data_IF_496411913403
#
_entry.id   IF_496411913403
#
_cell.length_a   1.000
_cell.length_b   1.000
_cell.length_c   1.000
_cell.angle_alpha   90.00
_cell.angle_beta   90.00
_cell.angle_gamma   90.00
#
_symmetry.space_group_name_H-M   'P 1'
#
loop_
_entity.id
_entity.type
_entity.pdbx_description
1 polymer ?
#
# COMPACT_ATOMS: atom_id res chain seq x y z
N UNK A 1 -18.80 -2.18 10.78
CA UNK A 1 -17.77 -1.16 11.27
C UNK A 1 -17.90 0.05 11.42
N UNK A 2 -17.98 0.59 12.96
CA UNK A 2 -17.73 1.91 12.73
C UNK A 2 -16.85 2.79 12.32
N UNK A 3 -17.48 3.85 12.28
CA UNK A 3 -16.57 4.80 11.01
C UNK A 3 -14.83 4.69 11.52
N UNK A 4 -13.61 5.08 10.83
CA UNK A 4 -12.15 4.81 11.41
C UNK A 4 -11.66 5.37 10.70
N UNK A 5 -10.19 5.54 10.16
CA UNK A 5 -9.16 6.41 9.51
C UNK A 5 -8.55 5.94 9.23
N UNK A 6 -8.85 4.76 8.85
CA UNK A 6 -7.66 3.70 7.57
C UNK A 6 -7.28 4.48 6.44
N UNK A 7 -8.48 4.80 5.20
CA UNK A 7 -8.89 5.32 4.15
C UNK A 7 -7.59 6.83 4.66
N UNK A 8 -7.60 7.49 5.40
CA UNK A 8 -7.20 8.85 5.49
C UNK A 8 -5.67 8.94 6.24
N UNK A 9 -5.18 7.33 7.05
CA UNK A 9 -3.85 6.67 7.43
C UNK A 9 -3.39 6.56 5.99
N UNK A 10 -3.43 5.96 4.82
CA UNK A 10 -3.67 5.74 3.96
C UNK A 10 -3.19 6.32 2.72
N UNK A 11 -3.98 7.77 2.91
CA UNK A 11 -3.39 8.72 2.05
C UNK A 11 -2.24 9.70 2.67
N UNK A 12 -2.48 10.05 4.41
CA UNK A 12 -1.43 10.63 4.57
C UNK A 12 0.07 9.85 4.30
N UNK A 13 0.41 8.56 4.61
CA UNK A 13 1.32 7.81 4.11
C UNK A 13 1.49 7.48 3.00
N UNK A 14 0.85 7.82 1.63
CA UNK A 14 0.91 8.16 -0.03
C UNK A 14 2.10 9.19 0.09
N UNK A 15 1.38 10.42 0.76
CA UNK A 15 1.56 12.17 0.21
C UNK A 15 3.25 11.76 1.14
N UNK A 16 3.08 11.00 2.79
CA UNK A 16 4.68 10.95 2.88
C UNK A 16 5.54 10.47 1.96
N UNK A 17 5.24 8.98 1.26
CA UNK A 17 6.48 8.82 0.08
C UNK A 17 6.20 9.55 -1.00
N UNK A 18 5.43 10.48 -1.78
CA UNK A 18 5.74 11.48 -2.50
C UNK A 18 6.66 12.18 -2.18
N UNK A 19 6.53 12.95 -0.91
CA UNK A 19 7.28 14.13 -0.81
C UNK A 19 8.84 13.28 -0.36
N UNK A 20 8.85 12.37 0.38
CA UNK A 20 10.30 11.19 0.20
C UNK A 20 10.65 11.57 -1.06
N UNK A 21 9.73 10.70 -2.23
CA UNK A 21 10.58 10.79 -3.71
C UNK A 21 11.14 11.60 -4.21
N UNK A 22 10.23 12.78 -3.69
CA UNK A 22 10.61 14.42 -4.33
C UNK A 22 12.05 14.61 -4.61
N UNK A 23 12.16 14.36 -2.89
CA UNK A 23 13.86 14.70 -2.66
C UNK A 23 14.73 13.54 -2.95
N UNK A 24 14.68 12.53 -2.17
CA UNK A 24 15.12 11.62 -3.11
C UNK A 24 15.91 11.30 -4.41
N UNK A 25 14.61 11.15 -5.55
CA UNK A 25 14.95 11.28 -7.17
C UNK A 25 15.42 12.66 -7.59
N UNK A 26 15.08 13.94 -7.41
CA UNK A 26 15.32 14.66 -7.40
C UNK A 26 17.15 15.80 -7.91
N UNK A 27 17.63 14.98 -6.72
CA UNK A 27 19.28 15.45 -6.26
C UNK A 27 19.06 17.00 -5.97
N UNK A 28 17.90 17.51 -5.52
CA UNK A 28 18.12 19.27 -5.33
C UNK A 28 17.81 18.87 -4.16
N UNK A 29 19.29 20.04 -3.87
CA UNK A 29 20.14 20.96 -2.20
C UNK A 29 18.46 21.15 -1.79
N UNK A 30 17.78 22.04 -2.56
CA UNK A 30 16.93 23.09 -2.05
C UNK A 30 15.88 21.97 -1.39
N UNK A 31 15.54 20.99 -1.67
CA UNK A 31 14.84 19.79 -1.23
C UNK A 31 14.91 19.21 -0.15
N UNK A 32 16.51 19.24 0.80
CA UNK A 32 16.80 18.73 2.08
C UNK A 32 15.84 18.81 3.05
N UNK A 33 14.69 19.92 3.34
CA UNK A 33 13.81 19.77 4.02
C UNK A 33 12.94 18.49 4.39
N UNK A 34 12.11 17.89 2.66
CA UNK A 34 11.55 16.83 2.60
C UNK A 34 12.78 15.81 3.66
N UNK A 35 13.74 15.83 3.54
CA UNK A 35 14.55 14.07 4.12
C UNK A 35 13.72 13.70 5.60
N UNK A 36 12.98 14.64 6.02
CA UNK A 36 12.31 14.39 7.45
C UNK A 36 11.02 12.94 7.09
N UNK A 37 10.95 13.29 5.83
CA UNK A 37 10.15 12.19 5.76
C UNK A 37 10.78 10.92 4.97
N UNK A 38 10.23 9.63 5.17
CA UNK A 38 10.70 8.34 5.34
C UNK A 38 9.81 7.42 4.52
N UNK A 39 10.05 7.60 3.17
CA UNK A 39 9.17 6.13 2.46
C UNK A 39 9.25 4.85 3.18
N UNK A 40 10.53 4.36 3.12
CA UNK A 40 10.21 3.30 4.23
C UNK A 40 9.62 3.11 5.54
N UNK A 41 9.45 4.02 6.38
CA UNK A 41 8.50 3.86 7.59
C UNK A 41 6.86 3.86 7.19
N UNK A 42 6.84 4.96 5.77
CA UNK A 42 5.54 5.17 5.32
C UNK A 42 5.13 3.95 4.67
N UNK A 43 6.04 2.88 4.55
CA UNK A 43 5.80 1.57 3.24
C UNK A 43 5.27 0.42 4.78
N UNK A 44 5.73 0.64 5.73
CA UNK A 44 5.95 0.27 6.66
C UNK A 44 4.47 -0.41 7.85
N UNK A 45 4.34 0.76 7.57
CA UNK A 45 2.89 1.26 7.90
C UNK A 45 1.57 0.97 7.42
N UNK A 46 1.70 1.34 6.35
CA UNK A 46 1.06 0.02 4.71
C UNK A 46 0.81 -1.16 5.16
N UNK A 47 1.98 -1.63 5.20
CA UNK A 47 2.32 -3.23 5.80
C UNK A 47 1.45 -3.90 7.20
N UNK A 48 1.48 -2.57 7.78
CA UNK A 48 0.77 -3.25 9.21
C UNK A 48 -0.43 -2.82 9.27
N UNK A 49 -1.11 -1.63 8.24
CA UNK A 49 -2.60 -2.05 7.72
C UNK A 49 -3.10 -2.73 7.14
N UNK A 50 -2.16 -3.17 5.62
CA UNK A 50 -2.94 -4.78 5.17
C UNK A 50 -2.84 -5.52 5.91
N UNK A 51 -2.26 -6.37 6.87
CA UNK A 51 -2.33 -6.76 8.18
C UNK A 51 -3.29 -6.73 8.56
N UNK A 52 -3.59 -6.22 9.29
CA UNK A 52 -5.45 -5.94 9.48
C UNK A 52 -6.08 -5.89 8.21
N UNK A 53 -5.97 -5.20 7.43
CA UNK A 53 -7.71 -5.44 6.35
C UNK A 53 -7.30 -6.95 5.29
N UNK A 54 -5.99 -7.19 5.45
CA UNK A 54 -6.68 -8.38 4.30
C UNK A 54 -6.78 -9.52 5.05
N UNK A 55 -6.66 -9.73 6.32
CA UNK A 55 -7.16 -10.90 7.40
C UNK A 55 -8.50 -10.67 7.37
N UNK A 56 -8.87 -9.33 8.22
CA UNK A 56 -10.60 -8.78 7.73
C UNK A 56 -11.29 -9.49 6.40
N UNK A 57 -10.65 -9.42 5.31
CA UNK A 57 -11.28 -9.63 4.00
C UNK A 57 -11.53 -10.73 3.81
N UNK A 58 -10.40 -11.87 4.35
CA UNK A 58 -10.35 -13.26 3.98
C UNK A 58 -11.55 -13.63 5.43
N UNK A 59 -11.30 -13.66 6.30
CA UNK A 59 -12.32 -13.80 7.40
C UNK A 59 -13.93 -13.88 6.73
N UNK A 60 -14.13 -12.45 5.96
CA UNK A 60 -15.60 -12.18 5.71
C UNK A 60 -15.86 -12.89 4.56
N UNK A 61 -14.88 -13.74 3.90
CA UNK A 61 -14.99 -14.14 2.01
C UNK A 61 -15.91 -15.48 2.26
N UNK A 62 -16.40 -15.77 1.45
CA UNK A 62 -17.29 -16.88 1.16
C UNK A 62 -16.25 -18.31 0.64
N UNK A 63 -15.35 -17.93 0.79
CA UNK A 63 -13.95 -19.01 0.55
C UNK A 63 -12.86 -18.37 -0.67
N UNK A 64 -11.74 -19.46 -1.10
CA UNK A 64 -10.90 -18.61 -1.60
C UNK A 64 -10.74 -17.85 -2.67
N UNK A 65 -11.83 -18.47 -3.65
CA UNK A 65 -12.28 -17.48 -5.20
C UNK A 65 -12.56 -16.39 -4.96
N UNK A 66 -13.97 -16.01 -3.77
CA UNK A 66 -14.20 -15.06 -3.29
C UNK A 66 -13.47 -13.86 -2.91
N UNK A 67 -12.46 -14.33 -2.47
CA UNK A 67 -11.40 -13.56 -1.50
C UNK A 67 -10.34 -12.89 -2.74
N UNK A 68 -9.92 -14.04 -3.57
CA UNK A 68 -8.77 -13.80 -4.44
C UNK A 68 -9.59 -12.51 -5.46
N UNK A 69 -10.98 -12.50 -6.36
CA UNK A 69 -11.12 -11.77 -6.91
C UNK A 69 -11.47 -10.37 -6.17
N UNK A 70 -12.00 -10.21 -4.61
CA UNK A 70 -11.90 -8.98 -4.15
C UNK A 70 -10.31 -8.34 -4.46
N UNK A 71 -9.55 -9.48 -4.10
CA UNK A 71 -8.38 -8.53 -3.57
C UNK A 71 -7.77 -8.06 -5.43
N UNK A 72 -8.05 -9.12 -6.55
CA UNK A 72 -7.78 -8.99 -7.65
C UNK A 72 -8.32 -7.82 -8.09
N UNK A 73 -9.42 -7.19 -7.69
CA UNK A 73 -10.18 -6.18 -8.46
C UNK A 73 -9.59 -5.12 -7.39
N UNK A 74 -9.06 -4.62 -6.72
CA UNK A 74 -8.58 -4.05 -5.66
C UNK A 74 -7.14 -3.65 -5.95
N UNK A 75 -6.36 -4.59 -6.62
CA UNK A 75 -4.85 -4.14 -7.20
C UNK A 75 -4.97 -3.95 -8.71
N UNK A 76 -5.49 -4.80 -9.66
CA UNK A 76 -5.12 -5.00 -11.17
C UNK A 76 -5.73 -3.38 -11.43
N UNK A 77 -6.60 -2.93 -11.07
CA UNK A 77 -6.74 -1.99 -12.37
C UNK A 77 -6.37 -0.84 -12.24
N UNK A 78 -5.84 -0.24 -10.95
CA UNK A 78 -5.24 1.14 -11.12
C UNK A 78 -3.48 0.63 -11.07
N UNK A 79 -3.13 -0.45 -10.60
CA UNK A 79 -1.94 -1.11 -11.07
C UNK A 79 -1.39 -1.35 -13.03
N UNK A 80 -2.35 -1.38 -13.51
CA UNK A 80 -2.68 -1.93 -14.80
C UNK A 80 -3.12 -0.12 -15.26
N UNK A 81 -3.20 0.36 -15.12
CA UNK A 81 -3.25 1.67 -15.64
C UNK A 81 -1.87 2.84 -14.89
N UNK A 82 -1.62 2.57 -13.96
CA UNK A 82 -0.38 3.08 -13.69
C UNK A 82 1.04 2.60 -14.63
N UNK A 83 0.58 1.24 -14.93
CA UNK A 83 2.08 0.84 -16.21
C UNK A 83 1.48 1.42 -17.40
N UNK A 84 0.41 1.71 -17.42
CA UNK A 84 0.47 1.41 -18.79
C UNK A 84 0.02 3.37 -18.97
N UNK A 85 -0.12 3.47 -18.12
CA UNK A 85 0.82 5.48 -17.91
C UNK A 85 1.94 5.81 -18.20
N UNK A 86 2.65 4.82 -17.57
CA UNK A 86 3.61 4.69 -17.72
C UNK A 86 4.80 4.37 -19.27
N UNK A 87 3.72 3.42 -19.79
CA UNK A 87 4.50 3.12 -21.10
C UNK A 87 4.20 4.25 -22.10
N UNK A 88 2.99 4.77 -21.66
CA UNK A 88 2.81 6.35 -22.52
C UNK A 88 3.23 7.76 -22.34
N UNK A 89 3.98 7.41 -21.19
CA UNK A 89 5.45 8.52 -20.81
C UNK A 89 6.72 8.18 -21.33
N UNK A 90 6.80 6.52 -21.76
CA UNK A 90 8.20 5.91 -22.73
C UNK A 90 7.78 6.68 -24.06
N UNK A 91 7.01 6.46 -24.84
CA UNK A 91 6.24 6.32 -25.81
C UNK A 91 6.44 8.40 -26.49
N UNK A 92 6.67 9.11 -24.99
CA UNK A 92 6.98 10.05 -25.26
C UNK A 92 8.09 10.47 -25.34
N UNK A 93 9.51 10.26 -24.91
CA UNK A 93 10.56 10.58 -24.54
C UNK A 93 11.42 9.06 -25.69
N UNK A 94 10.97 8.30 -26.07
CA UNK A 94 11.65 7.51 -27.01
C UNK A 94 10.60 6.97 -28.43
N UNK A 95 10.72 6.67 -28.91
CA UNK A 95 10.37 6.55 -30.63
C UNK A 95 10.82 4.75 -30.71
N UNK A 96 11.12 4.41 -29.67
CA UNK A 96 11.81 2.68 -29.76
C UNK A 96 10.69 2.11 -29.56
N UNK A 97 9.92 0.75 -30.45
CA UNK A 97 9.20 0.28 -29.59
C UNK A 97 9.52 -1.31 -29.13
N UNK A 98 10.79 -1.60 -28.72
CA UNK A 98 11.33 -2.58 -27.88
C UNK A 98 10.60 -2.50 -26.36
N UNK A 99 9.72 -1.88 -26.23
CA UNK A 99 8.89 -2.10 -25.26
C UNK A 99 7.92 -3.28 -24.72
N UNK A 100 8.06 -4.65 -25.37
CA UNK A 100 7.47 -5.59 -24.96
C UNK A 100 8.11 -6.38 -23.34
N UNK A 101 9.38 -6.43 -23.37
CA UNK A 101 9.80 -6.87 -22.47
C UNK A 101 9.73 -6.15 -21.15
N UNK A 102 9.20 -4.81 -21.26
CA UNK A 102 8.94 -3.67 -20.05
C UNK A 102 7.21 -4.40 -19.75
N UNK A 103 6.96 -4.24 -21.17
CA UNK A 103 5.26 -4.22 -20.61
C UNK A 103 4.96 -5.74 -19.91
N UNK A 104 5.40 -7.02 -20.79
CA UNK A 104 5.06 -8.37 -20.07
C UNK A 104 5.78 -8.35 -18.71
N UNK A 105 6.65 -7.69 -18.46
CA UNK A 105 7.46 -7.76 -16.88
C UNK A 105 5.86 -7.15 -15.94
N UNK A 106 6.00 -5.63 -16.55
CA UNK A 106 5.46 -4.90 -15.49
C UNK A 106 4.15 -5.58 -15.17
N UNK A 107 3.35 -5.44 -15.90
CA UNK A 107 2.08 -6.05 -16.23
C UNK A 107 2.22 -7.79 -15.39
N UNK A 108 2.55 -8.65 -15.36
CA UNK A 108 3.37 -9.39 -14.47
C UNK A 108 3.26 -9.20 -12.86
N UNK A 109 3.70 -8.30 -12.38
CA UNK A 109 4.34 -7.69 -11.02
C UNK A 109 5.89 -7.86 -11.43
N UNK A 110 6.69 -8.31 -12.16
CA UNK A 110 7.67 -8.82 -12.59
C UNK A 110 8.91 -7.76 -12.83
N UNK A 111 8.35 -6.64 -11.89
CA UNK A 111 8.99 -5.50 -11.95
C UNK A 111 10.63 -5.03 -12.32
N UNK A 112 11.52 -5.85 -11.45
CA UNK A 112 12.76 -6.43 -11.45
C UNK A 112 13.12 -7.06 -12.46
N UNK A 113 12.85 -7.24 -13.69
CA UNK A 113 13.14 -8.11 -14.99
C UNK A 113 13.39 -7.00 -15.88
N UNK A 114 12.68 -6.17 -15.90
CA UNK A 114 12.58 -4.87 -16.55
C UNK A 114 12.01 -3.33 -15.65
N UNK A 115 13.27 -3.21 -14.84
CA UNK A 115 12.72 -1.97 -13.95
C UNK A 115 12.33 -0.51 -14.87
N UNK A 116 13.21 -0.47 -16.10
CA UNK A 116 12.45 0.78 -16.70
C UNK A 116 12.85 0.42 -18.41
N UNK A 117 12.81 1.34 -19.17
CA UNK A 117 13.21 1.42 -20.95
C UNK A 117 14.88 1.86 -21.18
N UNK A 118 15.38 1.22 -22.05
CA UNK A 118 16.50 2.55 -22.34
C UNK A 118 16.32 3.09 -22.86
N UNK A 119 17.64 4.54 -22.71
CA UNK A 119 17.02 5.72 -23.20
C UNK A 119 15.89 6.40 -22.52
N UNK A 120 15.26 6.25 -22.08
CA UNK A 120 14.25 6.87 -20.44
C UNK A 120 14.71 7.04 -19.39
N UNK A 121 15.00 8.35 -18.84
CA UNK A 121 15.58 8.54 -17.38
C UNK A 121 16.84 8.22 -16.78
N UNK A 122 17.38 7.46 -18.13
CA UNK A 122 18.36 7.23 -17.79
C UNK A 122 19.69 8.31 -17.35
N UNK A 123 19.50 9.67 -17.64
CA UNK A 123 19.95 10.64 -17.18
C UNK A 123 19.88 11.40 -15.87
N UNK A 124 18.62 10.59 -15.27
CA UNK A 124 17.85 11.34 -14.28
C UNK A 124 18.70 11.13 -12.60
N UNK A 125 18.84 11.84 -11.85
CA UNK A 125 19.40 11.70 -10.88
C UNK A 125 18.59 10.83 -10.09
N UNK A 126 19.46 9.38 -9.52
CA UNK A 126 19.15 8.16 -8.58
C UNK A 126 18.70 7.51 -9.73
N UNK A 127 17.35 6.68 -9.33
CA UNK A 127 17.30 5.50 -10.19
C UNK A 127 16.45 5.81 -11.43
N UNK A 128 17.01 5.02 -12.70
CA UNK A 128 16.67 5.14 -14.08
C UNK A 128 15.39 4.62 -14.11
N UNK A 129 14.19 3.72 -12.78
CA UNK A 129 13.31 2.92 -13.07
C UNK A 129 12.53 3.87 -13.61
N UNK A 130 11.65 3.51 -14.25
CA UNK A 130 9.92 4.14 -14.62
C UNK A 130 9.13 3.91 -13.39
N UNK A 131 9.04 3.38 -12.69
CA UNK A 131 8.55 3.01 -11.60
C UNK A 131 8.91 2.46 -10.39
N UNK A 132 9.25 3.09 -9.50
CA UNK A 132 10.32 2.31 -8.59
C UNK A 132 9.42 1.89 -7.34
N UNK A 133 8.50 2.67 -7.21
CA UNK A 133 7.43 2.14 -5.82
C UNK A 133 6.48 1.02 -5.99
N UNK A 134 6.65 0.10 -6.90
CA UNK A 134 5.76 -0.86 -7.24
C UNK A 134 6.32 -2.40 -6.62
N UNK A 135 7.54 -1.84 -6.51
CA UNK A 135 8.09 -3.10 -5.55
C UNK A 135 7.57 -3.13 -4.22
N UNK A 136 6.85 -2.59 -3.78
CA UNK A 136 6.02 -3.12 -2.75
C UNK A 136 4.48 -3.14 -2.79
N UNK A 137 3.65 -3.32 -3.83
CA UNK A 137 2.96 -3.58 -4.54
C UNK A 137 2.82 -5.29 -4.52
N UNK A 138 4.34 -5.65 -5.27
CA UNK A 138 4.98 -6.93 -5.13
C UNK A 138 4.39 -8.13 -3.90
N UNK A 139 4.84 -7.47 -3.02
CA UNK A 139 5.19 -7.50 -1.30
C UNK A 139 3.08 -7.75 -1.13
N UNK A 140 2.59 -6.95 -1.50
CA UNK A 140 1.53 -6.97 -1.19
C UNK A 140 0.32 -8.21 -1.72
N UNK A 141 0.72 -8.62 -2.81
CA UNK A 141 -0.10 -9.52 -3.49
C UNK A 141 0.75 -11.01 -2.77
N UNK A 142 2.02 -11.04 -2.85
CA UNK A 142 2.34 -12.10 -1.89
C UNK A 142 1.72 -12.47 -0.32
N UNK A 143 1.37 -11.12 0.53
CA UNK A 143 0.63 -11.40 1.40
C UNK A 143 -0.96 -11.65 1.13
N UNK A 144 -1.40 -11.31 -0.01
CA UNK A 144 -2.68 -11.94 -0.55
C UNK A 144 -2.43 -13.50 -0.47
N UNK A 145 -1.65 -14.21 -1.73
CA UNK A 145 -0.87 -15.46 -1.54
C UNK A 145 -1.29 -16.23 -0.04
N UNK A 146 -0.07 -15.58 0.66
CA UNK A 146 0.12 -16.22 2.11
C UNK A 146 -1.32 -15.93 3.21
N UNK A 147 -2.08 -15.16 2.92
CA UNK A 147 -3.01 -15.07 3.94
C UNK A 147 -4.09 -16.52 4.40
N UNK A 148 -4.57 -16.83 3.20
CA UNK A 148 -5.18 -18.51 3.34
C UNK A 148 -4.34 -19.40 4.28
N UNK A 149 -3.46 -19.29 3.79
CA UNK A 149 -2.33 -20.14 4.51
C UNK A 149 -1.93 -19.81 6.27
N UNK A 150 -1.45 -18.86 6.27
CA UNK A 150 -1.81 -18.28 7.39
C UNK A 150 -2.89 -18.50 8.09
N UNK A 151 -4.04 -17.97 7.76
CA UNK A 151 -5.59 -18.39 8.56
C UNK A 151 -5.42 -19.98 8.89
N UNK A 152 -5.25 -20.94 7.79
CA UNK A 152 -5.35 -22.20 8.19
C UNK A 152 -4.24 -22.71 9.24
N UNK A 153 -3.19 -21.91 9.35
CA UNK A 153 -2.51 -22.35 10.87
C UNK A 153 -2.56 -21.55 11.79
N UNK A 154 -3.71 -20.63 12.04
CA UNK A 154 -3.81 -20.12 12.75
C UNK A 154 -4.70 -20.74 13.40
N UNK A 155 -5.74 -21.25 12.71
CA UNK A 155 -6.99 -21.79 13.17
C UNK A 155 -6.44 -23.15 13.58
N UNK A 156 -5.16 -23.96 12.92
CA UNK A 156 -4.84 -25.22 13.87
C UNK A 156 -4.07 -25.28 14.96
N UNK A 157 -2.90 -24.43 14.79
CA UNK A 157 -2.09 -24.50 15.89
C UNK A 157 -2.15 -23.07 17.34
N UNK A 158 -3.21 -22.13 16.77
CA UNK A 158 -3.37 -21.05 17.41
C UNK A 158 -2.63 -19.66 16.62
N UNK A 159 -3.31 -18.38 17.13
CA UNK A 159 -3.40 -17.13 16.32
C UNK A 159 -1.68 -16.30 16.51
N UNK A 160 -1.32 -16.56 18.25
CA UNK A 160 -0.04 -16.06 18.61
C UNK A 160 0.85 -16.97 18.12
N UNK A 161 0.62 -18.52 18.48
CA UNK A 161 1.50 -19.52 18.37
C UNK A 161 1.98 -19.80 16.81
N UNK A 162 1.11 -18.96 16.21
CA UNK A 162 1.44 -18.88 14.44
C UNK A 162 2.43 -17.85 14.07
N UNK A 163 1.54 -16.18 14.50
CA UNK A 163 1.99 -15.37 13.86
C UNK A 163 3.24 -14.72 14.46
N UNK A 164 3.07 -15.07 16.29
CA UNK A 164 4.48 -14.58 16.71
C UNK A 164 5.63 -14.86 16.31
N UNK A 165 5.99 -16.09 16.22
CA UNK A 165 6.91 -16.82 15.90
C UNK A 165 7.51 -16.43 13.89
N UNK A 166 6.34 -16.27 13.20
CA UNK A 166 6.62 -15.53 11.81
C UNK A 166 6.81 -14.19 12.39
N UNK A 167 6.57 -13.53 13.12
CA UNK A 167 7.24 -11.97 13.04
C UNK A 167 8.23 -12.22 13.93
N UNK A 168 9.20 -12.64 14.45
CA UNK A 168 10.13 -13.11 15.34
C UNK A 168 10.80 -13.37 14.27
N UNK A 169 10.57 -14.49 13.10
CA UNK A 169 12.08 -15.10 12.17
C UNK A 169 11.88 -14.14 10.90
N UNK A 170 11.05 -12.87 10.54
CA UNK A 170 10.34 -11.87 10.40
C UNK A 170 11.69 -11.09 10.47
N UNK A 171 11.58 -10.09 11.56
CA UNK A 171 12.78 -9.95 12.13
C UNK A 171 14.22 -10.28 12.26
N UNK A 172 14.44 -11.59 12.47
CA UNK A 172 15.85 -12.24 12.96
C UNK A 172 16.71 -12.04 10.84
N UNK A 173 15.67 -12.95 10.16
CA UNK A 173 15.83 -12.30 8.35
C UNK A 173 16.39 -10.98 8.55
N UNK A 174 15.89 -10.33 8.56
CA UNK A 174 16.00 -8.34 8.28
C UNK A 174 17.33 -7.96 8.79
N UNK A 175 17.29 -8.57 10.37
CA UNK A 175 18.77 -7.93 10.87
C UNK A 175 19.75 -8.64 10.09
N UNK A 176 19.81 -9.87 9.72
CA UNK A 176 21.19 -10.51 9.72
C UNK A 176 21.52 -10.22 8.35
N UNK A 177 20.31 -10.26 7.42
CA UNK A 177 20.68 -9.47 6.07
C UNK A 177 20.94 -7.77 5.66
N UNK A 178 20.33 -7.15 7.04
CA UNK A 178 20.52 -5.78 6.50
C UNK A 178 21.52 -5.05 6.03
N UNK A 179 22.60 -5.65 6.57
CA UNK A 179 24.58 -5.41 6.24
C UNK A 179 24.53 -5.71 4.89
N UNK A 180 24.60 -7.75 4.69
CA UNK A 180 25.14 -8.00 3.71
C UNK A 180 24.39 -7.99 1.98
N UNK A 181 22.81 -7.72 2.67
CA UNK A 181 22.07 -7.79 1.38
C UNK A 181 20.69 -6.97 1.55
N UNK A 182 21.15 -5.57 1.76
CA UNK A 182 19.81 -4.63 1.88
C UNK A 182 18.48 -4.98 1.03
N UNK A 183 18.54 -4.92 0.02
CA UNK A 183 17.57 -5.18 -1.09
C UNK A 183 17.00 -6.33 -0.62
N UNK A 184 17.73 -7.67 -0.55
CA UNK A 184 17.08 -8.56 0.09
C UNK A 184 16.21 -8.81 1.12
N UNK A 185 16.86 -7.76 2.65
CA UNK A 185 16.51 -7.69 3.61
C UNK A 185 14.92 -7.08 3.79
N UNK A 186 14.40 -6.45 2.60
CA UNK A 186 13.21 -5.72 2.31
C UNK A 186 12.25 -6.41 1.55
N UNK A 187 12.60 -7.48 1.48
CA UNK A 187 11.66 -8.60 0.64
C UNK A 187 11.29 -9.47 1.49
N UNK A 188 9.92 -10.56 1.26
CA UNK A 188 9.72 -11.32 1.92
C UNK A 188 10.55 -12.43 2.44
N UNK A 189 10.74 -12.53 3.63
CA UNK A 189 9.85 -12.55 4.64
C UNK A 189 9.67 -11.39 5.39
N UNK A 190 11.37 -10.26 5.19
CA UNK A 190 11.69 -9.47 5.67
C UNK A 190 10.60 -7.97 5.62
N UNK A 191 9.36 -8.38 5.58
CA UNK A 191 7.90 -7.72 6.04
C UNK A 191 6.85 -8.14 7.12
N UNK A 192 7.49 -9.25 6.73
CA UNK A 192 5.82 -10.49 7.76
C UNK A 192 5.82 -9.43 9.08
N UNK A 193 6.93 -8.96 10.03
CA UNK A 193 7.01 -8.62 11.20
C UNK A 193 5.56 -7.43 11.39
N UNK A 194 5.63 -6.26 10.43
CA UNK A 194 4.76 -5.36 10.17
C UNK A 194 3.51 -6.00 9.62
N UNK A 195 3.23 -6.92 8.99
CA UNK A 195 1.94 -7.89 8.86
C UNK A 195 1.71 -8.50 9.44
N UNK A 196 1.93 -8.94 10.62
CA UNK A 196 2.05 -10.18 11.35
C UNK A 196 1.33 -8.93 12.59
N UNK A 197 2.19 -7.93 13.09
CA UNK A 197 1.14 -6.64 13.96
C UNK A 197 -0.16 -7.05 13.70
N UNK A 198 -0.67 -6.14 12.30
CA UNK A 198 -1.76 -5.76 11.93
C UNK A 198 -2.84 -7.11 12.16
N UNK A 199 -2.23 -8.26 12.05
CA UNK A 199 -3.13 -9.38 11.87
C UNK A 199 -3.29 -9.87 13.20
N UNK A 200 -2.77 -9.42 14.39
CA UNK A 200 -2.45 -9.83 15.77
C UNK A 200 -3.51 -8.94 16.32
N UNK A 201 -3.30 -7.76 15.58
CA UNK A 201 -4.49 -6.19 15.90
C UNK A 201 -5.98 -6.65 15.87
N UNK A 202 -6.32 -7.47 14.48
CA UNK A 202 -7.44 -7.81 13.90
C UNK A 202 -8.19 -8.70 14.80
N UNK A 203 -7.12 -9.90 15.17
CA UNK A 203 -8.01 -11.06 16.15
C UNK A 203 -8.20 -10.74 17.11
N UNK A 204 -7.56 -9.49 17.89
CA UNK A 204 -7.20 -9.28 19.50
C UNK A 204 -8.10 -7.24 19.31
N UNK A 205 -8.99 -7.64 18.33
CA UNK A 205 -9.67 -5.57 18.68
C UNK A 205 -10.11 -5.41 19.56
N UNK A 206 -11.00 -6.24 20.10
CA UNK A 206 -11.61 -5.90 21.29
C UNK A 206 -10.92 -5.74 22.52
N UNK A 207 -9.65 -6.30 22.54
CA UNK A 207 -8.51 -5.69 23.89
C UNK A 207 -8.06 -4.57 23.22
N UNK A 208 -7.42 -4.43 21.81
CA UNK A 208 -6.68 -3.49 21.70
C UNK A 208 -7.70 -2.28 21.68
N UNK A 209 -9.00 -2.05 21.71
CA UNK A 209 -9.77 -0.98 21.49
C UNK A 209 -10.21 -0.70 23.28
N UNK A 210 -9.30 -1.95 24.21
CA UNK A 210 -9.70 -1.34 25.57
C UNK A 210 -8.17 -0.74 25.99
N UNK A 211 -7.44 -1.74 25.88
CA UNK A 211 -6.00 -1.30 26.28
C UNK A 211 -4.92 -0.29 25.13
N UNK A 212 -5.12 -0.37 23.81
CA UNK A 212 -4.43 -0.01 22.93
C UNK A 212 -4.35 1.59 23.26
N UNK A 213 -4.89 2.46 23.46
CA UNK A 213 -4.32 3.92 24.16
C UNK A 213 -3.47 3.99 25.50
N UNK A 214 -3.10 2.72 25.95
CA UNK A 214 -2.18 3.07 26.76
C UNK A 214 -0.72 2.56 26.38
N UNK A 215 -1.10 1.54 25.16
CA UNK A 215 0.14 1.21 24.07
C UNK A 215 0.82 2.27 23.62
N UNK A 216 0.34 3.60 23.19
CA UNK A 216 0.97 4.70 22.72
C UNK A 216 1.97 5.38 22.87
N UNK A 217 2.23 5.53 24.65
CA UNK A 217 3.40 5.92 25.22
C UNK A 217 4.64 5.23 25.29
N UNK A 218 4.51 4.05 25.36
CA UNK A 218 4.97 2.78 25.14
C UNK A 218 5.42 2.44 23.48
N UNK A 219 4.55 2.46 22.59
CA UNK A 219 5.11 2.63 21.66
C UNK A 219 6.26 3.92 20.88
N UNK A 220 5.90 5.13 21.48
CA UNK A 220 6.67 6.41 20.94
C UNK A 220 8.09 5.96 21.98
N UNK A 221 8.27 5.79 22.92
CA UNK A 221 9.10 5.40 23.57
C UNK A 221 9.68 4.08 22.23
N UNK A 222 9.34 2.74 22.71
CA UNK A 222 10.28 1.71 21.99
C UNK A 222 10.79 2.48 20.11
N UNK A 223 9.76 3.36 19.44
CA UNK A 223 9.84 3.64 18.17
C UNK A 223 11.63 5.17 18.41
N UNK A 224 11.38 5.63 19.45
CA UNK A 224 12.73 6.45 20.36
C UNK A 224 13.87 5.82 20.13
N UNK A 225 13.81 4.99 21.13
CA UNK A 225 14.91 4.18 21.19
C UNK A 225 15.51 3.42 20.12
N UNK A 226 14.34 2.45 19.13
CA UNK A 226 14.73 2.09 17.98
C UNK A 226 16.10 3.03 17.55
N UNK A 227 14.99 4.21 17.37
CA UNK A 227 15.61 5.61 16.45
C UNK A 227 16.87 5.93 16.83
N UNK A 228 17.02 5.66 18.31
CA UNK A 228 18.65 6.30 18.65
C UNK A 228 19.36 5.22 18.69
N UNK A 229 19.02 3.65 19.03
CA UNK A 229 20.39 2.75 19.33
C UNK A 229 19.96 1.57 18.37
N UNK A 230 19.28 2.02 17.21
CA UNK A 230 19.34 0.99 15.91
C UNK A 230 18.45 -0.30 16.51
N UNK A 231 17.77 -0.55 17.19
CA UNK A 231 17.34 -1.49 17.65
C UNK A 231 16.19 -1.98 16.69
N UNK A 232 16.55 -2.47 15.96
CA UNK A 232 15.31 -2.67 14.61
C UNK A 232 14.15 -4.14 15.35
N UNK A 233 14.43 -4.69 16.29
CA UNK A 233 12.91 -5.32 16.61
C UNK A 233 12.05 -4.89 17.64
N UNK A 234 11.81 -3.31 17.92
CA UNK A 234 10.96 -2.31 18.34
C UNK A 234 10.24 -1.51 17.29
N UNK A 235 10.64 -1.63 16.23
CA UNK A 235 10.09 -0.88 14.78
C UNK A 235 9.02 -1.28 14.85
N UNK A 236 8.77 -3.04 14.67
CA UNK A 236 7.23 -3.47 14.10
C UNK A 236 5.86 -3.32 15.24
N UNK A 237 6.91 -3.29 16.46
CA UNK A 237 5.50 -3.43 17.61
C UNK A 237 5.30 -1.52 17.60
N UNK A 238 5.92 -0.55 17.62
CA UNK A 238 5.96 1.27 17.36
C UNK A 238 5.13 1.09 16.28
N UNK A 239 4.95 0.85 14.99
CA UNK A 239 4.21 1.31 13.74
C UNK A 239 3.26 0.69 14.32
N UNK A 240 3.33 -0.56 14.22
CA UNK A 240 1.83 -1.28 14.72
C UNK A 240 0.67 -0.77 15.93
N UNK A 241 1.19 -0.51 17.11
CA UNK A 241 0.28 0.56 17.85
C UNK A 241 0.33 1.83 17.35
N UNK A 242 1.50 2.90 16.76
CA UNK A 242 0.90 3.99 16.66
C UNK A 242 -0.13 4.16 15.27
N UNK A 243 -0.02 3.22 14.05
CA UNK A 243 -0.56 3.66 12.82
C UNK A 243 -1.93 2.87 13.22
N UNK A 244 -1.95 2.03 13.95
CA UNK A 244 -3.71 1.45 14.46
C UNK A 244 -4.31 1.99 15.81
N UNK A 245 -3.43 2.77 16.18
CA UNK A 245 -4.15 3.78 17.49
C UNK A 245 -4.75 4.84 16.67
N UNK A 246 -3.71 5.39 15.85
CA UNK A 246 -4.35 6.57 14.59
C UNK A 246 -5.70 6.30 13.92
N UNK A 247 -5.98 4.53 13.45
CA UNK A 247 -6.75 4.49 12.46
C UNK A 247 -8.02 3.74 13.36
N UNK A 248 -7.84 3.52 14.41
CA UNK A 248 -9.02 3.08 15.11
C UNK A 248 -9.40 3.46 16.41
N UNK A 249 -8.62 4.09 17.03
CA UNK A 249 -8.88 4.53 18.28
C UNK A 249 -9.18 6.31 18.45
N UNK A 250 -9.09 6.94 17.64
CA UNK A 250 -9.25 8.36 17.45
C UNK A 250 -10.32 8.37 16.81
N UNK A 251 -11.24 9.59 17.13
CA UNK A 251 -12.35 9.99 16.33
C UNK A 251 -12.03 10.18 14.42
N UNK A 252 -13.31 9.67 14.18
CA UNK A 252 -12.97 9.87 12.66
C UNK A 252 -13.30 11.04 12.17
N UNK A 253 -12.06 11.20 11.51
CA UNK A 253 -11.75 12.54 10.83
C UNK A 253 -12.58 12.97 9.04
N UNK A 254 -12.93 13.11 9.05
CA UNK A 254 -14.23 13.45 7.75
C UNK A 254 -12.85 14.09 6.48
N UNK A 255 -12.71 13.56 5.92
CA UNK A 255 -11.55 14.13 4.90
C UNK A 255 -11.69 14.21 3.74
N UNK A 256 -11.21 13.78 2.43
CA UNK A 256 -11.22 13.48 1.02
C UNK A 256 -11.55 12.32 0.81
N UNK A 257 -10.95 11.35 1.54
CA UNK A 257 -11.62 10.10 1.58
C UNK A 257 -12.32 9.85 1.80
N UNK A 258 -14.08 10.73 2.09
CA UNK A 258 -15.27 10.84 1.72
C UNK A 258 -15.65 10.48 0.43
N UNK A 259 -15.13 10.59 -0.55
CA UNK A 259 -15.64 10.97 -2.05
C UNK A 259 -14.73 9.71 -2.56
N UNK A 260 -13.77 8.90 -1.96
CA UNK A 260 -12.97 7.56 -3.08
C UNK A 260 -11.83 7.69 -2.10
N UNK A 261 -11.23 6.16 -2.09
CA UNK A 261 -10.14 6.12 -1.88
C UNK A 261 -8.65 6.19 -3.13
N UNK A 262 -8.44 7.14 -2.92
CA UNK A 262 -7.39 8.09 -3.67
C UNK A 262 -6.44 7.24 -3.54
N UNK A 263 -6.20 6.72 -2.15
CA UNK A 263 -4.92 6.58 -1.58
C UNK A 263 -3.82 5.56 -2.39
N UNK A 264 -4.25 4.49 -3.17
CA UNK A 264 -3.86 3.37 -4.25
C UNK A 264 -3.38 4.44 -5.24
N UNK A 265 -4.19 5.23 -6.33
CA UNK A 265 -3.56 6.08 -6.91
C UNK A 265 -2.88 7.25 -6.87
N UNK A 266 -2.45 7.79 -5.34
CA UNK A 266 -1.70 8.77 -5.00
C UNK A 266 -0.50 8.06 -4.85
N UNK A 267 -0.65 6.46 -4.72
CA UNK A 267 1.02 6.03 -4.30
C UNK A 267 1.23 5.07 -5.71
N UNK A 268 0.87 4.77 -6.69
CA UNK A 268 1.09 4.13 -7.64
C UNK A 268 1.61 5.10 -8.99
N UNK A 269 0.89 6.45 -8.71
CA UNK A 269 1.33 7.45 -10.01
C UNK A 269 2.01 8.01 -9.96
N UNK A 270 2.82 8.08 -8.59
CA UNK A 270 3.99 9.77 -8.30
C UNK A 270 5.34 9.23 -8.77
N UNK A 271 5.53 8.54 -9.18
CA UNK A 271 6.81 7.67 -9.22
C UNK A 271 7.18 8.07 -10.74
N UNK A 272 6.28 7.83 -11.80
CA UNK A 272 6.78 8.52 -13.05
C UNK A 272 6.64 9.60 -13.37
N UNK A 273 5.53 10.42 -12.48
CA UNK A 273 5.13 11.89 -12.33
C UNK A 273 6.26 12.55 -12.28
N UNK A 274 7.03 12.17 -11.33
CA UNK A 274 8.48 12.78 -10.52
C UNK A 274 9.16 12.04 -11.22
N UNK A 275 9.80 11.37 -12.07
CA UNK A 275 10.52 10.75 -12.84
C UNK A 275 10.23 11.71 -14.33
N UNK A 276 9.24 12.31 -15.13
CA UNK A 276 8.48 12.74 -15.91
C UNK A 276 9.20 14.54 -16.03
N UNK A 277 8.60 15.07 -14.21
CA UNK A 277 8.97 16.17 -14.59
C UNK A 277 11.08 16.48 -13.71
N UNK A 278 11.52 15.60 -13.33
CA UNK A 278 13.02 15.46 -13.35
C UNK A 278 13.55 15.66 -14.71
N UNK A 279 12.76 14.67 -15.90
CA UNK A 279 13.74 14.36 -16.98
C UNK A 279 13.42 15.91 -17.92
N UNK A 280 12.33 16.45 -17.42
CA UNK A 280 12.03 17.70 -18.00
C UNK A 280 12.63 19.06 -17.60
N UNK A 281 13.55 18.71 -16.60
CA UNK A 281 14.73 19.85 -15.84
C UNK A 281 13.75 21.06 -14.87
N UNK A 282 12.42 20.46 -14.85
CA UNK A 282 11.46 21.03 -13.42
C UNK A 282 12.19 21.10 -12.18
N UNK A 283 12.66 20.29 -11.45
CA UNK A 283 13.34 20.28 -10.34
C UNK A 283 14.41 21.01 -10.41
N UNK A 284 15.46 21.26 -11.33
CA UNK A 284 16.44 21.70 -11.37
C UNK A 284 16.18 23.31 -11.39
N UNK A 285 15.33 23.54 -12.33
CA UNK A 285 15.10 24.91 -12.47
C UNK A 285 13.90 25.65 -10.74
N UNK A 286 13.31 25.14 -10.56
CA UNK A 286 12.11 25.48 -9.39
C UNK A 286 11.91 24.10 -8.88
N UNK A 287 12.72 24.00 -7.79
CA UNK A 287 12.62 22.80 -7.37
C UNK A 287 10.92 22.41 -6.47
N UNK A 288 10.51 23.57 -5.82
CA UNK A 288 9.65 23.94 -4.85
C UNK A 288 8.16 24.08 -5.81
N UNK A 289 8.25 24.42 -6.77
CA UNK A 289 7.04 24.73 -7.85
C UNK A 289 6.94 23.37 -8.46
N UNK A 290 8.06 22.37 -8.72
CA UNK A 290 8.04 20.84 -8.97
C UNK A 290 7.53 19.76 -7.92
N UNK A 291 7.09 20.61 -6.80
CA UNK A 291 7.09 19.69 -5.97
C UNK A 291 5.44 20.07 -5.62
N UNK A 292 5.06 21.20 -5.97
CA UNK A 292 3.62 21.85 -6.00
C UNK A 292 2.67 20.85 -7.53
N UNK A 293 3.72 21.00 -8.18
CA UNK A 293 2.88 20.58 -9.29
C UNK A 293 3.48 19.24 -9.09
N UNK A 294 3.49 18.25 -9.10
CA UNK A 294 3.53 16.72 -8.49
C UNK A 294 2.29 16.16 -7.95
N UNK A 295 2.54 17.47 -6.91
CA UNK A 295 1.48 16.89 -5.92
C UNK A 295 0.13 17.04 -6.85
N UNK A 296 -0.25 18.46 -7.10
CA UNK A 296 -1.57 18.28 -7.66
C UNK A 296 -1.63 17.67 -8.86
N UNK A 297 -0.63 17.44 -10.13
CA UNK A 297 -0.57 16.03 -11.09
C UNK A 297 -1.07 14.98 -10.41
N UNK A 298 -0.70 14.36 -9.59
CA UNK A 298 -0.50 13.04 -8.96
C UNK A 298 -2.36 12.83 -8.46
N UNK A 299 -2.62 14.25 -7.33
CA UNK A 299 -3.75 14.18 -7.21
C UNK A 299 -4.62 13.95 -8.02
N UNK A 300 -4.65 14.98 -9.11
CA UNK A 300 -5.75 15.05 -10.53
C UNK A 300 -5.69 13.07 -10.76
N UNK A 301 -4.45 13.19 -11.24
CA UNK A 301 -4.59 11.58 -11.91
C UNK A 301 -5.42 10.65 -11.41
N UNK A 302 -4.73 11.05 -9.88
CA UNK A 302 -5.54 9.52 -8.66
C UNK A 302 -7.07 9.82 -9.11
N UNK A 303 -7.65 10.98 -8.60
CA UNK A 303 -9.15 11.04 -8.77
C UNK A 303 -9.59 10.78 -9.94
N UNK A 304 -8.97 11.19 -11.23
CA UNK A 304 -9.16 10.71 -12.58
C UNK A 304 -9.10 9.01 -12.75
N UNK A 305 -8.45 8.50 -11.84
CA UNK A 305 -8.32 6.70 -12.01
C UNK A 305 -8.90 6.10 -11.27
N UNK A 306 -9.38 6.99 -10.13
CA UNK A 306 -10.12 6.57 -9.45
C UNK A 306 -12.02 6.09 -10.00
N UNK A 307 -12.63 7.58 -10.61
CA UNK A 307 -13.76 7.54 -11.29
C UNK A 307 -14.05 6.55 -12.47
N UNK A 308 -12.59 7.01 -13.21
CA UNK A 308 -12.63 6.26 -14.77
C UNK A 308 -12.23 4.73 -14.60
N UNK A 309 -11.46 4.31 -13.59
CA UNK A 309 -10.74 2.48 -13.72
C UNK A 309 -11.51 2.01 -12.27
N UNK A 310 -10.99 2.86 -11.10
CA UNK A 310 -10.65 1.79 -9.86
C UNK A 310 -12.49 1.51 -9.59
N UNK A 311 -13.26 2.68 -9.51
CA UNK A 311 -14.59 2.41 -8.74
C UNK A 311 -15.52 0.95 -9.71
N UNK A 312 -15.65 1.47 -11.00
CA UNK A 312 -16.06 0.50 -11.50
C UNK A 312 -15.73 -1.03 -11.27
N UNK A 313 -14.84 -1.21 -11.03
CA UNK A 313 -14.26 -2.42 -10.93
C UNK A 313 -14.50 -3.01 -9.56
N UNK A 314 -14.28 -1.97 -8.64
CA UNK A 314 -15.52 -2.10 -7.16
C UNK A 314 -16.71 -2.60 -7.05
N UNK A 315 -17.23 -1.64 -7.92
CA UNK A 315 -18.86 -1.98 -7.85
C UNK A 315 -19.45 -3.08 -8.62
N UNK A 316 -18.81 -3.69 -9.76
CA UNK A 316 -19.27 -4.65 -10.81
C UNK A 316 -19.33 -5.97 -10.06
N UNK A 317 -19.45 -6.55 -8.98
CA UNK A 317 -20.45 -7.40 -7.79
C UNK A 317 -21.01 -6.72 -6.57
N UNK A 318 -21.77 -5.36 -6.62
CA UNK A 318 -22.99 -5.98 -5.99
C UNK A 318 -23.55 -7.00 -6.76
N UNK A 319 -24.10 -7.83 -5.59
CA UNK A 319 -24.73 -9.04 -6.28
C UNK A 319 -26.27 -7.90 -7.60
N UNK A 320 -26.10 -9.15 -8.75
CA UNK A 320 -27.51 -8.55 -9.60
C UNK A 320 -28.69 -8.62 -8.33
N UNK A 321 -29.07 -7.13 -8.57
CA UNK A 321 -30.18 -7.11 -7.56
C UNK A 321 -31.36 -7.91 -8.34
N UNK A 322 -32.13 -9.08 -7.66
CA UNK A 322 -33.32 -10.35 -7.71
C UNK A 322 -33.49 -11.38 -7.51
N UNK A 323 -32.58 -11.94 -6.14
CA UNK A 323 -33.30 -12.97 -5.39
C UNK A 323 -34.25 -12.63 -4.29
N UNK A 324 -33.19 -11.74 -3.41
CA UNK A 324 -33.93 -11.20 -2.28
C UNK A 324 -34.85 -10.18 -2.60
N UNK A 325 -35.17 -9.16 -3.75
CA UNK A 325 -36.25 -9.13 -4.22
C UNK A 325 -37.19 -9.95 -4.94
N UNK A 326 -37.32 -10.99 -5.69
CA UNK A 326 -38.06 -11.80 -5.39
C UNK A 326 -38.67 -12.55 -4.67
N UNK A 327 -38.13 -12.86 -3.15
CA UNK A 327 -38.21 -13.45 -2.17
C UNK A 327 -39.21 -12.19 -1.41
N UNK A 328 -38.85 -11.33 -1.42
CA UNK A 328 -39.86 -10.34 -0.53
C UNK A 328 -41.21 -9.58 -1.55
N UNK A 329 -41.05 -10.33 -3.18
CA UNK A 329 -42.33 -9.80 -3.79
C UNK A 329 -42.94 -10.64 -3.86
N UNK A 330 -42.63 -11.74 -3.74
CA UNK A 330 -43.46 -13.21 -3.31
C UNK A 330 -43.94 -14.22 -1.72
N UNK A 331 -43.34 -13.27 -1.19
CA UNK A 331 -43.70 -13.17 0.36
C UNK A 331 -45.30 -11.95 0.60
N UNK A 332 -44.71 -11.09 -0.34
CA UNK A 332 -45.55 -9.86 -0.34
C UNK A 332 -46.95 -10.15 -1.21
N UNK A 333 -46.62 -11.20 -2.38
CA UNK A 333 -47.89 -11.46 -3.20
C UNK A 333 -48.46 -12.77 -2.03
N UNK A 334 -47.98 -13.46 -1.25
CA UNK A 334 -48.88 -14.46 -0.41
C UNK A 334 -49.73 -14.04 0.70
N UNK A 335 -48.99 -12.66 1.71
CA UNK A 335 -49.85 -11.80 2.52
C UNK A 335 -51.17 -11.10 2.01
N UNK A 336 -50.93 -10.75 0.53
CA UNK A 336 -52.23 -10.28 0.29
C UNK A 336 -53.24 -10.82 -0.30
N UNK A 337 -53.04 -12.74 -0.61
CA UNK A 337 -54.15 -13.54 -1.31
C UNK A 337 -54.76 -14.49 0.06
N UNK A 338 -54.04 -13.79 1.34
CA UNK A 338 -55.09 -14.56 2.60
C UNK A 338 -55.31 -13.28 3.31
#
# INVERSE_FOLDING_TARGET
MKPNNFDLARLLLASIVIYFHCHALSGSAALQPLSVFSGHLAVECFFVISGFLIFASYERSKGLKDYYAKRARRILPGYWFATLLSLGIVLYFTHALHVGKYLLANLSFLTFLAPGVPGVFEHNPGNASMNGSLWTIKIEVMFYIAVPLLVWMCRRFGRLQTLVPIAVASVVYRVLLAKSHPTLALQLPGQMSFFCGGAITYYYLPEFKRYGRWLVAPAILAYIVHAYFGVFFLRPFALTVLVLAFSLLLPEIKGPTRWGDFSYGVYVLHYPIIQTLIALGLFERAPWAAVALVTALVACVSVLSWYAVERRWLSSRAHPPSELRRMEEGARAAAVSS
#
